data_IF_061083901905
#
_entry.id   IF_061083901905
#
_cell.length_a   1.000
_cell.length_b   1.000
_cell.length_c   1.000
_cell.angle_alpha   90.00
_cell.angle_beta   90.00
_cell.angle_gamma   90.00
#
_symmetry.space_group_name_H-M   'P 1'
#
loop_
_entity.id
_entity.type
_entity.pdbx_description
1 polymer ?
#
# COMPACT_ATOMS: atom_id res chain seq x y z
N UNK A 1 3.86 9.43 11.21
CA UNK A 1 4.45 7.88 9.65
C UNK A 1 4.53 8.62 8.74
N UNK A 2 5.69 8.20 8.26
CA UNK A 2 5.82 8.97 6.80
C UNK A 2 5.54 7.51 5.55
N UNK A 3 5.67 6.48 5.80
CA UNK A 3 5.55 5.89 4.99
C UNK A 3 4.93 4.41 5.55
N UNK A 4 3.38 3.86 5.14
CA UNK A 4 3.43 2.28 5.80
C UNK A 4 3.52 1.57 4.40
N UNK A 5 4.23 0.09 4.88
CA UNK A 5 4.23 -0.93 4.09
C UNK A 5 3.58 -1.94 4.42
N UNK A 6 3.30 -2.99 3.15
CA UNK A 6 2.61 -4.02 3.45
C UNK A 6 3.51 -5.20 3.09
N UNK A 7 3.61 -6.14 3.82
CA UNK A 7 4.72 -7.57 3.44
C UNK A 7 3.74 -8.70 3.63
N UNK A 8 3.63 -9.24 2.48
CA UNK A 8 3.04 -10.85 2.40
C UNK A 8 4.24 -12.07 3.08
N UNK A 9 3.69 -12.64 3.80
CA UNK A 9 4.79 -13.52 4.13
C UNK A 9 4.03 -14.78 4.16
N UNK A 10 4.87 -16.00 3.32
CA UNK A 10 4.04 -17.32 3.55
C UNK A 10 5.52 -18.63 3.64
N UNK A 11 4.77 -18.72 5.12
CA UNK A 11 6.18 -20.04 5.68
C UNK A 11 7.44 -19.64 5.94
N UNK A 12 7.12 -17.74 6.61
CA UNK A 12 8.34 -16.99 7.35
C UNK A 12 9.19 -17.17 5.55
N UNK A 13 8.59 -16.69 4.53
CA UNK A 13 9.54 -16.17 3.57
C UNK A 13 8.73 -14.82 3.15
N UNK A 14 9.17 -14.00 2.66
CA UNK A 14 8.60 -12.83 2.15
C UNK A 14 8.46 -13.06 0.87
N UNK A 15 7.39 -12.70 0.28
CA UNK A 15 6.76 -12.84 -1.07
C UNK A 15 6.62 -11.99 -1.86
N UNK A 16 6.47 -11.09 -0.78
CA UNK A 16 5.77 -9.71 -1.81
C UNK A 16 6.32 -8.75 -0.81
N UNK A 17 6.75 -7.59 -1.05
CA UNK A 17 6.50 -5.91 -0.34
C UNK A 17 6.29 -4.75 -1.18
N UNK A 18 5.73 -3.86 -0.24
CA UNK A 18 5.50 -2.90 -1.18
C UNK A 18 4.82 -1.63 -0.40
N UNK A 19 5.27 -0.41 -0.46
CA UNK A 19 4.76 0.64 0.09
C UNK A 19 3.09 1.05 -0.23
N UNK A 20 3.00 1.38 0.60
CA UNK A 20 1.31 2.40 0.13
C UNK A 20 1.57 3.69 0.15
N UNK A 21 1.34 4.35 -1.27
CA UNK A 21 1.33 5.81 -1.23
C UNK A 21 0.21 6.38 -1.53
N UNK A 22 -0.41 7.47 -0.06
CA UNK A 22 -1.21 8.12 -0.44
C UNK A 22 -1.67 8.66 -1.50
N UNK A 23 -3.03 8.69 -2.29
CA UNK A 23 -2.77 9.95 -2.99
C UNK A 23 -2.77 10.99 -3.21
N UNK A 24 -2.39 11.97 -3.93
CA UNK A 24 -1.84 13.28 -3.66
C UNK A 24 -1.96 13.77 -4.89
N UNK A 25 -2.26 15.18 -4.96
CA UNK A 25 -2.17 16.03 -6.17
C UNK A 25 -0.89 17.27 -6.04
N UNK A 26 -0.64 17.28 -6.89
CA UNK A 26 0.90 18.76 -6.84
C UNK A 26 -0.13 19.97 -7.43
N UNK A 27 0.32 21.05 -6.29
CA UNK A 27 -0.74 22.64 -6.28
C UNK A 27 -0.22 23.51 -7.56
N UNK A 28 -0.49 24.15 -7.70
CA UNK A 28 -0.07 24.55 -9.41
C UNK A 28 -0.43 26.26 -9.03
N UNK A 29 -1.08 26.82 -7.72
CA UNK A 29 -0.97 28.30 -7.26
C UNK A 29 -2.17 28.10 -8.03
N UNK A 30 -3.18 27.61 -8.63
CA UNK A 30 -4.33 28.74 -9.46
C UNK A 30 -5.31 27.71 -9.89
N UNK A 31 -5.43 26.57 -9.72
CA UNK A 31 -6.60 25.58 -9.92
C UNK A 31 -6.88 24.82 -8.42
N UNK A 32 -8.16 24.66 -8.52
CA UNK A 32 -8.75 24.21 -7.28
C UNK A 32 -8.50 22.33 -7.38
N UNK A 33 -8.59 22.10 -5.64
CA UNK A 33 -8.30 20.19 -5.82
C UNK A 33 -9.31 19.53 -6.61
N UNK A 34 -10.54 20.25 -6.95
CA UNK A 34 -11.40 19.24 -7.77
C UNK A 34 -11.30 19.55 -9.01
N UNK A 35 -10.23 20.79 -9.42
CA UNK A 35 -9.84 20.56 -11.16
C UNK A 35 -8.79 19.71 -11.07
N UNK A 36 -7.87 19.99 -10.46
CA UNK A 36 -6.81 19.30 -10.31
C UNK A 36 -7.13 17.42 -10.16
N UNK A 37 -7.80 17.15 -9.34
CA UNK A 37 -8.43 15.98 -9.60
C UNK A 37 -9.23 15.43 -10.68
N UNK A 38 -9.78 16.38 -11.02
CA UNK A 38 -10.18 15.76 -12.35
C UNK A 38 -9.76 15.45 -13.71
N UNK A 39 -8.63 16.83 -13.57
CA UNK A 39 -7.63 16.47 -14.48
C UNK A 39 -6.50 15.07 -14.23
N UNK A 40 -6.33 14.63 -12.78
CA UNK A 40 -5.26 13.32 -12.50
C UNK A 40 -6.39 11.88 -12.76
N UNK A 41 -7.69 12.04 -12.60
CA UNK A 41 -8.87 11.10 -13.15
C UNK A 41 -8.37 10.82 -14.69
N UNK A 42 -8.67 12.24 -15.41
CA UNK A 42 -8.25 11.92 -16.91
C UNK A 42 -6.93 11.03 -17.55
N UNK A 43 -6.19 11.51 -16.76
CA UNK A 43 -4.81 11.27 -17.67
C UNK A 43 -4.70 9.99 -16.28
N UNK A 44 -5.45 9.32 -16.02
CA UNK A 44 -5.28 7.96 -15.37
C UNK A 44 -4.50 7.92 -14.03
N UNK A 45 -3.78 8.86 -13.66
CA UNK A 45 -2.85 8.86 -12.35
C UNK A 45 -3.66 8.92 -11.07
N UNK A 46 -5.31 8.81 -10.93
CA UNK A 46 -5.65 8.30 -9.71
C UNK A 46 -6.74 7.76 -10.15
N UNK A 47 -7.27 6.56 -9.81
CA UNK A 47 -8.30 5.46 -9.88
C UNK A 47 -9.50 5.30 -9.01
N UNK A 48 -8.80 5.43 -7.34
CA UNK A 48 -10.02 5.30 -6.57
C UNK A 48 -9.46 6.50 -5.72
N UNK A 49 -10.42 7.07 -4.87
CA UNK A 49 -10.26 8.03 -3.79
C UNK A 49 -11.28 8.26 -2.65
N UNK A 50 -11.39 8.76 -1.99
CA UNK A 50 -12.32 8.98 -1.06
C UNK A 50 -12.95 10.57 -1.38
N UNK A 51 -14.36 10.90 -1.84
CA UNK A 51 -14.46 12.33 -2.11
C UNK A 51 -14.21 13.23 -1.49
N UNK A 52 -13.00 14.23 -1.34
CA UNK A 52 -13.14 15.41 -0.87
C UNK A 52 -14.59 16.24 -0.68
N UNK A 53 -14.97 16.50 0.87
CA UNK A 53 -16.19 17.46 0.76
C UNK A 53 -16.09 18.93 -0.03
N UNK A 54 -16.83 19.51 -0.35
CA UNK A 54 -17.22 20.75 -1.24
C UNK A 54 -16.12 21.88 -0.75
N UNK A 55 -16.03 21.96 0.74
CA UNK A 55 -14.59 23.18 0.94
C UNK A 55 -13.80 22.59 1.01
N UNK A 56 -13.21 21.32 0.63
CA UNK A 56 -11.68 20.73 0.17
C UNK A 56 -11.41 20.95 -1.31
N UNK A 57 -12.75 20.69 -1.79
CA UNK A 57 -12.84 20.72 -3.39
C UNK A 57 -12.55 22.04 -3.90
N UNK A 58 -12.75 23.03 -3.57
CA UNK A 58 -12.55 24.45 -3.66
C UNK A 58 -11.13 25.16 -3.01
N UNK A 59 -10.60 24.30 -2.41
CA UNK A 59 -9.20 24.79 -1.83
C UNK A 59 -8.63 25.09 -3.48
N UNK A 60 -7.36 26.12 -3.00
CA UNK A 60 -6.31 26.42 -4.04
C UNK A 60 -5.10 25.60 -3.40
N UNK A 61 -4.38 24.59 -3.76
CA UNK A 61 -2.90 24.07 -3.40
C UNK A 61 -2.08 24.81 -3.65
N UNK A 62 -0.92 25.90 -2.70
CA UNK A 62 0.26 26.09 -3.45
C UNK A 62 1.06 25.57 -4.39
N UNK A 63 1.45 26.56 -5.03
CA UNK A 63 2.30 26.19 -6.38
C UNK A 63 3.51 24.88 -5.92
N UNK A 64 3.68 23.98 -6.68
CA UNK A 64 4.68 22.86 -5.80
C UNK A 64 4.41 21.94 -4.63
N UNK A 65 3.41 22.47 -4.17
CA UNK A 65 3.01 21.80 -2.65
C UNK A 65 1.94 20.36 -3.16
N UNK A 66 2.53 19.68 -2.17
CA UNK A 66 1.92 17.77 -2.16
C UNK A 66 0.27 18.29 -1.53
N UNK A 67 -0.82 18.15 -1.78
CA UNK A 67 -2.14 18.45 -1.26
C UNK A 67 -2.48 16.76 -1.01
N UNK A 68 -2.31 16.22 -0.23
CA UNK A 68 -2.98 14.88 0.18
C UNK A 68 -4.68 14.95 -0.01
N UNK A 69 -5.31 13.85 -1.00
CA UNK A 69 -6.60 13.40 -1.06
C UNK A 69 -6.82 12.76 0.07
N UNK A 70 -6.20 11.94 0.86
CA UNK A 70 -7.12 11.02 2.15
C UNK A 70 -5.67 10.95 2.82
N UNK A 71 -5.77 10.95 4.24
CA UNK A 71 -4.91 10.44 5.72
C UNK A 71 -4.69 9.14 5.61
N UNK A 72 -5.32 7.90 5.14
CA UNK A 72 -5.40 6.90 5.23
C UNK A 72 -4.57 5.70 4.06
N UNK A 73 -3.49 5.35 4.74
CA UNK A 73 -2.78 4.23 3.36
C UNK A 73 -3.71 3.12 3.00
N UNK A 74 -5.19 2.72 2.87
CA UNK A 74 -5.61 2.31 2.31
C UNK A 74 -5.72 2.28 0.83
N UNK A 75 -5.12 0.75 0.29
CA UNK A 75 -5.55 0.82 -1.58
C UNK A 75 -6.55 0.41 -1.92
N UNK A 76 -7.78 0.25 -0.82
CA UNK A 76 -9.08 -0.03 -1.46
C UNK A 76 -9.74 1.64 -1.46
N UNK A 77 -8.97 2.67 -1.18
CA UNK A 77 -9.16 3.72 -0.61
C UNK A 77 -8.01 4.74 -1.85
N UNK A 78 -8.24 3.80 -2.82
CA UNK A 78 -7.26 5.22 -3.54
C UNK A 78 -5.12 5.49 -3.46
N UNK A 79 -5.04 4.65 -2.33
CA UNK A 79 -3.57 4.25 -2.08
C UNK A 79 -2.99 3.68 -3.27
N UNK A 80 -1.58 4.07 -3.51
CA UNK A 80 -1.31 3.49 -4.77
C UNK A 80 -0.10 2.00 -4.21
N UNK A 81 0.01 1.11 -4.95
CA UNK A 81 0.88 -0.06 -4.46
C UNK A 81 2.37 0.17 -5.09
N UNK A 82 3.73 0.56 -4.02
CA UNK A 82 4.90 0.63 -4.92
C UNK A 82 5.93 -0.94 -4.40
N UNK A 83 6.19 -1.59 -5.56
CA UNK A 83 6.68 -2.49 -4.92
C UNK A 83 8.22 -2.57 -4.38
N UNK A 84 8.94 -3.16 -3.89
CA UNK A 84 9.86 -2.88 -3.17
C UNK A 84 10.61 -3.61 -3.72
N UNK A 85 12.30 -3.89 -4.32
CA UNK A 85 13.15 -4.77 -4.38
C UNK A 85 13.23 -5.14 -3.24
N UNK A 86 14.12 -5.50 -2.35
CA UNK A 86 14.88 -5.90 -1.25
C UNK A 86 14.51 -4.77 0.14
N UNK A 87 13.57 -5.40 1.06
CA UNK A 87 13.38 -5.00 2.24
C UNK A 87 14.90 -4.38 2.98
N UNK A 88 15.21 -3.80 3.94
CA UNK A 88 15.54 -3.85 4.66
C UNK A 88 15.69 -4.75 5.66
N UNK A 89 17.47 -5.38 6.38
CA UNK A 89 17.48 -6.16 6.99
C UNK A 89 16.53 -6.08 8.31
N UNK A 90 16.52 -5.27 9.01
CA UNK A 90 15.38 -5.09 10.18
C UNK A 90 14.50 -5.36 9.80
N UNK A 91 13.59 -4.68 9.24
CA UNK A 91 12.30 -4.91 8.59
C UNK A 91 12.37 -6.04 8.34
N UNK A 92 12.84 -7.34 7.40
CA UNK A 92 12.81 -8.46 7.35
C UNK A 92 13.30 -9.06 8.27
N UNK A 93 14.16 -8.26 9.63
CA UNK A 93 14.12 -9.64 10.85
C UNK A 93 12.42 -9.39 11.49
N UNK A 94 12.20 -8.34 11.67
CA UNK A 94 11.14 -7.99 12.56
C UNK A 94 9.42 -8.51 11.92
N UNK A 95 9.84 -8.74 10.80
CA UNK A 95 8.75 -9.56 10.23
C UNK A 95 8.67 -10.82 10.04
N UNK A 96 9.78 -11.95 9.71
CA UNK A 96 9.93 -13.16 10.14
C UNK A 96 9.79 -13.42 11.73
N UNK A 97 10.20 -12.40 12.89
CA UNK A 97 9.81 -12.79 14.17
C UNK A 97 8.65 -12.54 14.08
N UNK A 98 7.36 -11.40 13.68
CA UNK A 98 6.24 -10.97 14.12
C UNK A 98 5.45 -12.38 13.75
N UNK A 99 6.07 -13.22 12.85
CA UNK A 99 5.30 -14.32 11.87
C UNK A 99 5.40 -15.43 12.67
N UNK A 100 6.18 -15.88 13.34
CA UNK A 100 7.07 -17.15 14.01
C UNK A 100 6.12 -17.19 15.29
N UNK A 101 6.24 -15.66 16.06
CA UNK A 101 5.52 -15.19 17.08
C UNK A 101 4.19 -15.17 17.52
N UNK A 102 3.36 -15.49 15.84
CA UNK A 102 2.02 -15.85 15.81
C UNK A 102 1.90 -17.12 15.39
N UNK A 103 2.58 -17.64 14.96
CA UNK A 103 2.15 -19.53 14.48
C UNK A 103 1.72 -18.97 13.19
N UNK A 104 1.62 -17.59 12.71
CA UNK A 104 0.72 -17.64 11.19
C UNK A 104 1.84 -18.04 9.80
N UNK A 105 1.08 -18.92 9.09
CA UNK A 105 2.14 -19.35 7.87
C UNK A 105 1.89 -18.63 6.58
N UNK A 106 0.54 -17.96 6.60
CA UNK A 106 0.27 -17.19 5.55
C UNK A 106 -0.60 -15.71 6.14
N UNK A 107 0.31 -14.82 5.40
CA UNK A 107 -0.24 -13.43 6.14
C UNK A 107 0.17 -11.90 5.46
N UNK A 108 -0.38 -11.31 5.60
CA UNK A 108 -0.11 -9.80 5.19
C UNK A 108 0.55 -8.91 6.93
N UNK A 109 1.70 -8.40 6.82
CA UNK A 109 2.09 -7.54 8.01
C UNK A 109 2.12 -6.03 7.25
N UNK A 110 1.34 -5.43 8.23
CA UNK A 110 1.43 -3.98 7.59
C UNK A 110 2.85 -3.25 8.65
N UNK A 111 3.37 -2.23 7.96
CA UNK A 111 4.64 -2.05 8.56
C UNK A 111 4.61 -0.66 8.84
N UNK A 112 5.17 0.28 9.55
CA UNK A 112 5.55 1.88 9.54
C UNK A 112 6.92 1.97 9.92
N UNK A 113 7.46 3.06 9.66
CA UNK A 113 9.06 3.16 9.66
C UNK A 113 8.70 4.68 10.36
N UNK A 114 9.30 4.56 11.65
CA UNK A 114 9.21 5.94 12.93
C UNK A 114 10.69 6.40 12.80
N UNK A 115 11.01 7.08 13.54
CA UNK A 115 12.04 7.41 14.11
C UNK A 115 13.00 6.66 15.01
N UNK A 116 11.82 5.95 15.73
CA UNK A 116 12.32 4.91 16.77
C UNK A 116 12.35 3.49 15.96
N UNK A 117 12.51 3.50 14.49
CA UNK A 117 12.72 2.10 13.63
C UNK A 117 11.84 1.54 13.13
N UNK A 118 11.41 0.14 13.31
CA UNK A 118 10.02 -0.41 12.26
C UNK A 118 9.53 -0.76 13.60
N UNK A 119 8.07 -0.43 13.06
CA UNK A 119 7.32 -0.89 14.24
C UNK A 119 5.93 -1.77 13.17
N UNK A 120 5.78 -2.75 13.69
CA UNK A 120 4.33 -3.38 13.08
C UNK A 120 3.01 -2.95 13.72
N UNK A 121 2.15 -2.67 12.59
CA UNK A 121 0.80 -2.14 12.81
C UNK A 121 -0.22 -2.71 13.10
N UNK A 122 -0.13 -3.99 12.02
CA UNK A 122 -1.41 -4.85 11.96
C UNK A 122 -0.65 -6.19 11.35
N UNK A 123 -1.42 -7.30 11.39
CA UNK A 123 -0.61 -8.47 11.04
C UNK A 123 -2.67 -9.35 10.37
N UNK A 124 -2.86 -9.47 9.56
CA UNK A 124 -3.78 -10.30 8.67
C UNK A 124 -3.92 -11.19 8.46
N UNK A 125 -4.57 -12.48 8.83
CA UNK A 125 -4.17 -13.79 8.24
C UNK A 125 -5.24 -13.90 6.81
N UNK A 126 -6.20 -13.07 6.78
CA UNK A 126 -6.93 -13.24 5.74
C UNK A 126 -5.93 -11.98 4.60
N UNK A 127 -5.03 -12.67 4.09
CA UNK A 127 -4.18 -12.15 2.67
C UNK A 127 -4.97 -11.29 1.95
N UNK A 128 -5.44 -9.99 1.46
CA UNK A 128 -5.77 -9.73 0.32
C UNK A 128 -5.29 -9.46 -0.44
N UNK A 129 -5.08 -9.56 -1.65
CA UNK A 129 -3.77 -8.99 -2.60
C UNK A 129 -4.36 -8.69 -3.92
N UNK A 130 -5.94 -8.14 -4.00
CA UNK A 130 -6.92 -7.72 -4.85
C UNK A 130 -6.15 -6.41 -5.62
N UNK A 131 -6.30 -5.50 -4.57
CA UNK A 131 -5.79 -4.55 -4.68
C UNK A 131 -4.53 -4.06 -5.76
N UNK A 132 -3.74 -4.50 -4.98
CA UNK A 132 -2.33 -4.96 -5.80
C UNK A 132 -2.14 -5.67 -7.03
N UNK A 133 -3.04 -6.82 -7.43
CA UNK A 133 -3.14 -7.70 -8.67
C UNK A 133 -4.30 -6.51 -9.66
N UNK A 134 -5.10 -5.68 -9.70
CA UNK A 134 -5.68 -4.53 -10.24
C UNK A 134 -4.73 -3.79 -10.74
N UNK A 135 -3.55 -3.47 -10.07
CA UNK A 135 -2.60 -2.38 -10.42
C UNK A 135 -2.12 -2.26 -11.53
N UNK A 136 -2.14 -3.35 -12.61
CA UNK A 136 -1.30 -4.30 -13.45
C UNK A 136 -0.87 -5.05 -13.85
N UNK A 137 -0.96 -5.78 -15.04
CA UNK A 137 -0.39 -7.57 -15.95
C UNK A 137 0.64 -8.15 -14.59
N UNK A 138 1.76 -7.86 -14.24
CA UNK A 138 2.76 -7.97 -13.75
C UNK A 138 2.05 -8.25 -12.23
N UNK A 139 1.85 -7.37 -11.74
CA UNK A 139 1.11 -7.33 -10.21
C UNK A 139 0.02 -8.55 -10.14
N UNK A 140 -0.64 -8.73 -11.08
CA UNK A 140 -1.77 -9.89 -11.21
C UNK A 140 -1.15 -11.25 -11.37
N UNK A 141 0.26 -11.12 -11.94
CA UNK A 141 0.68 -12.66 -12.13
C UNK A 141 1.45 -12.67 -10.79
N UNK A 142 2.06 -12.06 -10.22
CA UNK A 142 3.01 -12.32 -9.41
C UNK A 142 1.84 -12.81 -8.27
N UNK A 143 0.43 -11.80 -7.51
CA UNK A 143 -0.32 -11.91 -6.91
C UNK A 143 -1.16 -13.74 -6.71
N UNK A 144 -1.31 -13.88 -7.92
CA UNK A 144 -1.64 -15.60 -8.38
C UNK A 144 -0.59 -16.26 -8.14
N UNK A 145 0.19 -16.29 -8.22
CA UNK A 145 1.64 -16.88 -8.08
C UNK A 145 1.77 -17.23 -6.53
N UNK A 146 1.50 -16.25 -5.86
CA UNK A 146 1.41 -16.11 -4.46
C UNK A 146 0.72 -17.37 -3.86
N UNK A 147 -0.71 -16.21 -4.40
CA UNK A 147 -1.86 -17.48 -3.99
C UNK A 147 -1.91 -18.75 -3.98
N UNK A 148 -1.60 -19.34 -5.34
CA UNK A 148 -1.21 -20.73 -5.79
C UNK A 148 -0.16 -21.51 -5.13
N UNK A 149 1.07 -20.92 -4.79
CA UNK A 149 2.02 -21.32 -3.75
C UNK A 149 1.42 -22.17 -2.26
N UNK A 150 0.83 -20.49 -1.83
CA UNK A 150 -0.32 -20.76 -0.35
C UNK A 150 -1.13 -21.95 -0.71
N UNK A 151 -1.73 -22.15 -1.62
CA UNK A 151 -2.68 -23.58 -1.12
C UNK A 151 -1.90 -24.17 -1.47
N UNK A 152 -1.14 -24.40 -2.33
CA UNK A 152 -0.16 -25.79 -2.72
C UNK A 152 0.24 -26.50 -1.31
N UNK A 153 1.27 -25.38 -0.06
CA UNK A 153 1.69 -26.02 0.68
C UNK A 153 0.60 -26.26 1.51
N UNK A 154 -0.69 -25.39 1.61
CA UNK A 154 -1.68 -26.35 2.83
C UNK A 154 -1.76 -27.93 2.28
N UNK A 155 -1.56 -28.03 1.27
CA UNK A 155 -1.50 -29.80 1.18
C UNK A 155 -0.62 -30.79 1.21
N UNK A 156 1.10 -29.81 1.91
CA UNK A 156 2.12 -30.67 2.04
C UNK A 156 2.36 -30.53 3.01
N UNK A 157 1.45 -30.46 4.12
CA UNK A 157 1.89 -30.24 5.80
C UNK A 157 0.90 -30.88 6.47
#
# INVERSE_FOLDING_TARGET
IQSEYRLVVLDGEIRLAFSKIRPSLTGDGVSTVGKLLAEAIAKGQIHSFLVPNEAELSKVPEKGKTYLLNWKHNLGQGASALTLSIPDLELVSLVKKTAKALGIRFASIDMIKTEAGWKVLEVNAGVMMEHFASSGEKQYITAKAIYRDAILKMFEG
#
